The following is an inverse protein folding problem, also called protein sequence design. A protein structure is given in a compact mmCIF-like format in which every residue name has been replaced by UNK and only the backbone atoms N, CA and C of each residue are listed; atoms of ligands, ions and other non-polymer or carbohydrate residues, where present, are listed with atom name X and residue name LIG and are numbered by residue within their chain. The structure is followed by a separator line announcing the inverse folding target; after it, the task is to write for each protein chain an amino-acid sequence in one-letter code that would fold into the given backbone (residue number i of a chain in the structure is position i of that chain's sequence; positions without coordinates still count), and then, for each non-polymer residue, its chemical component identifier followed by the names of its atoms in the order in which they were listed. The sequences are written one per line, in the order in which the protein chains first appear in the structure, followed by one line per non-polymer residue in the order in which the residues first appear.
data_IF_178741996093
#
_entry.id   IF_178741996093
#
_cell.length_a   1.000
_cell.length_b   1.000
_cell.length_c   1.000
_cell.angle_alpha   90.00
_cell.angle_beta   90.00
_cell.angle_gamma   90.00
#
_symmetry.space_group_name_H-M   'P 1'
#
loop_
_entity.id
_entity.type
_entity.pdbx_description
1 polymer ?
#
# COMPACT_ATOMS: atom_id res chain seq x y z
N UNK A 1 10.33 -19.32 -36.09
CA UNK A 1 9.48 -18.88 -35.03
C UNK A 1 10.42 -19.24 -33.84
N UNK A 2 10.78 -17.50 -33.25
CA UNK A 2 10.70 -17.85 -32.20
C UNK A 2 10.73 -15.80 -31.65
N UNK A 3 9.33 -15.55 -31.37
CA UNK A 3 9.43 -14.29 -30.94
C UNK A 3 9.08 -14.19 -29.33
N UNK A 4 10.11 -14.51 -28.76
CA UNK A 4 10.39 -14.37 -27.23
C UNK A 4 10.17 -12.46 -26.98
N UNK A 5 9.11 -12.19 -27.13
CA UNK A 5 8.43 -10.95 -26.52
C UNK A 5 9.25 -10.73 -25.07
N UNK A 6 10.20 -10.03 -25.34
CA UNK A 6 10.96 -9.37 -24.38
C UNK A 6 10.31 -8.45 -23.79
N UNK A 7 9.23 -8.77 -22.61
CA UNK A 7 8.33 -8.40 -22.09
C UNK A 7 9.13 -6.73 -21.01
N UNK A 8 8.91 -5.42 -21.79
CA UNK A 8 9.60 -4.95 -21.00
C UNK A 8 8.91 -4.22 -20.20
N UNK A 9 9.18 -4.87 -18.86
CA UNK A 9 8.86 -4.77 -17.39
C UNK A 9 9.18 -3.01 -17.38
N UNK A 10 7.76 -2.39 -17.45
CA UNK A 10 8.18 -0.59 -16.91
C UNK A 10 8.40 -0.87 -15.51
N UNK A 11 9.77 -0.20 -15.18
CA UNK A 11 10.22 0.10 -14.47
C UNK A 11 9.87 1.07 -13.91
N UNK A 12 9.12 1.03 -12.16
CA UNK A 12 8.37 2.28 -10.93
C UNK A 12 8.68 1.87 -9.73
N UNK A 13 8.80 2.91 -9.34
CA UNK A 13 8.85 3.01 -7.89
C UNK A 13 7.66 3.43 -7.11
N UNK A 14 8.29 3.29 -5.34
CA UNK A 14 7.02 3.43 -4.64
C UNK A 14 6.43 4.80 -4.55
N UNK A 15 6.96 5.84 -4.89
CA UNK A 15 6.90 7.20 -5.50
C UNK A 15 5.79 7.78 -6.46
N UNK A 16 6.17 6.44 -7.75
CA UNK A 16 5.05 6.03 -8.98
C UNK A 16 4.09 5.88 -8.70
N UNK A 17 3.71 4.32 -7.63
CA UNK A 17 2.29 3.79 -7.11
C UNK A 17 1.64 5.38 -6.23
N UNK A 18 2.25 5.93 -4.70
CA UNK A 18 1.91 7.06 -4.58
C UNK A 18 1.15 7.81 -5.26
N UNK A 19 2.35 8.82 -5.95
CA UNK A 19 1.29 9.88 -7.15
C UNK A 19 0.54 9.38 -7.85
N UNK A 20 0.25 8.30 -8.69
CA UNK A 20 -0.47 7.47 -9.22
C UNK A 20 -1.78 7.73 -8.27
N UNK A 21 -1.68 7.24 -7.39
CA UNK A 21 -3.14 7.18 -6.23
C UNK A 21 -3.60 8.73 -5.77
N UNK A 22 -2.41 9.60 -5.39
CA UNK A 22 -2.57 11.27 -5.60
C UNK A 22 -3.82 11.55 -6.93
N UNK A 23 -2.92 11.45 -8.07
CA UNK A 23 -4.16 11.42 -9.30
C UNK A 23 -5.38 10.61 -9.64
N UNK A 24 -5.79 9.75 -8.91
CA UNK A 24 -6.90 9.00 -9.12
C UNK A 24 -7.55 9.20 -7.89
N UNK A 25 -7.11 10.49 -6.96
CA UNK A 25 -7.99 10.35 -5.60
C UNK A 25 -8.68 12.13 -5.63
N UNK A 26 -8.23 12.46 -7.09
CA UNK A 26 -8.33 14.10 -7.60
C UNK A 26 -7.11 15.15 -7.26
N UNK A 27 -6.54 14.62 -7.69
CA UNK A 27 -4.76 15.36 -7.14
C UNK A 27 -4.39 15.97 -5.88
N UNK A 28 -5.26 15.49 -4.77
CA UNK A 28 -4.86 16.04 -3.19
C UNK A 28 -5.38 14.93 -2.20
N UNK A 29 -4.49 14.75 -1.55
CA UNK A 29 -4.94 14.07 -0.75
C UNK A 29 -4.34 14.32 1.23
N UNK A 30 -5.42 14.24 2.01
CA UNK A 30 -5.40 15.12 3.49
C UNK A 30 -4.59 14.44 4.25
N UNK A 31 -3.78 13.66 4.14
CA UNK A 31 -2.42 13.07 4.97
C UNK A 31 -1.33 11.58 4.69
N UNK A 32 -0.33 11.30 4.74
CA UNK A 32 0.40 10.65 4.72
C UNK A 32 0.26 9.85 4.87
N UNK A 33 -0.46 9.65 6.27
CA UNK A 33 -1.19 8.75 7.00
C UNK A 33 -2.17 7.81 6.20
N UNK A 34 -2.56 8.05 5.65
CA UNK A 34 -4.00 7.71 4.86
C UNK A 34 -3.46 6.98 3.07
N UNK A 35 -2.47 7.95 2.58
CA UNK A 35 -1.82 7.19 1.83
C UNK A 35 -0.46 5.64 2.15
N UNK A 36 -0.28 5.73 3.51
CA UNK A 36 0.32 4.61 3.98
C UNK A 36 -0.59 3.61 4.23
N UNK A 37 -1.53 3.79 4.39
CA UNK A 37 -2.49 2.44 4.78
C UNK A 37 -3.70 2.09 3.30
N UNK A 38 -3.49 2.97 2.14
CA UNK A 38 -4.20 2.59 1.25
C UNK A 38 -2.86 1.67 0.12
N UNK A 39 -2.17 2.03 0.20
CA UNK A 39 -0.72 1.97 -0.16
C UNK A 39 -0.24 0.11 -0.04
N UNK A 40 -0.58 0.37 1.39
CA UNK A 40 -0.52 -1.44 2.18
C UNK A 40 -1.63 -2.40 1.84
N UNK A 41 -2.79 -1.66 1.66
CA UNK A 41 -4.31 -2.55 1.34
C UNK A 41 -3.78 -2.68 -0.20
N UNK A 42 -3.28 -1.81 -0.85
CA UNK A 42 -2.84 -2.35 -2.68
C UNK A 42 -1.99 -3.14 -2.61
N UNK A 43 -1.18 -3.26 -2.08
CA UNK A 43 -0.03 -4.35 -1.69
C UNK A 43 -0.46 -5.91 -0.81
N UNK A 44 -0.91 -5.67 0.05
CA UNK A 44 -1.69 -6.83 0.79
C UNK A 44 -3.09 -6.60 0.91
N UNK A 45 -3.58 -7.85 0.40
CA UNK A 45 -5.06 -8.17 1.11
C UNK A 45 -5.14 -9.36 2.48
N UNK A 46 -5.88 -8.73 3.13
CA UNK A 46 -5.81 -9.64 4.37
C UNK A 46 -7.56 -9.90 5.12
N UNK A 47 -7.80 -11.71 4.64
CA UNK A 47 -8.65 -12.60 4.58
C UNK A 47 -9.03 -12.94 5.63
N UNK A 48 -10.11 -13.28 6.30
CA UNK A 48 -10.62 -13.82 7.68
C UNK A 48 -11.77 -14.81 7.10
N UNK A 49 -11.93 -15.17 6.09
CA UNK A 49 -13.43 -15.67 5.62
C UNK A 49 -13.10 -17.30 5.84
N UNK A 50 -12.05 -17.87 6.11
CA UNK A 50 -12.18 -19.33 6.56
C UNK A 50 -10.96 -18.82 7.89
N UNK A 51 -9.87 -19.05 7.50
CA UNK A 51 -8.82 -18.44 8.03
C UNK A 51 -7.95 -17.13 8.25
N UNK A 52 -7.23 -16.58 8.83
CA UNK A 52 -6.49 -15.88 8.69
C UNK A 52 -5.07 -16.11 7.44
N UNK A 53 -5.82 -15.25 6.57
CA UNK A 53 -3.90 -15.12 5.56
C UNK A 53 -4.19 -13.74 4.96
N UNK A 54 -2.80 -13.89 4.34
CA UNK A 54 -2.44 -12.20 3.59
C UNK A 54 -1.68 -12.58 2.69
N UNK A 55 -2.69 -12.34 1.44
CA UNK A 55 -1.86 -12.41 0.19
C UNK A 55 -1.33 -11.06 -0.38
N UNK A 56 0.09 -10.92 -0.34
CA UNK A 56 0.66 -10.24 -0.73
C UNK A 56 0.64 -10.50 -2.34
N UNK A 57 0.84 -9.04 -3.18
CA UNK A 57 0.24 -8.80 -4.31
C UNK A 57 2.14 -8.47 -4.66
N UNK A 58 2.16 -9.01 -6.44
CA UNK A 58 3.38 -9.05 -7.11
C UNK A 58 3.72 -8.30 -8.33
N UNK A 59 4.37 -7.57 -8.90
CA UNK A 59 4.62 -7.23 -10.23
C UNK A 59 5.41 -7.34 -10.31
N UNK A 60 6.08 -8.75 -11.69
CA UNK A 60 7.66 -8.52 -12.04
C UNK A 60 7.88 -9.46 -10.87
N UNK A 61 8.00 -10.50 -9.98
CA UNK A 61 8.44 -11.03 -8.49
C UNK A 61 8.71 -10.00 -7.77
N UNK A 62 8.33 -8.39 -8.13
CA UNK A 62 8.82 -7.73 -6.49
C UNK A 62 7.49 -7.38 -6.20
N UNK A 63 7.50 -6.48 -4.90
CA UNK A 63 6.12 -5.99 -4.02
C UNK A 63 5.39 -4.62 -4.86
N UNK A 64 4.16 -4.86 -5.51
CA UNK A 64 3.65 -4.28 -6.04
C UNK A 64 3.78 -2.77 -6.11
N UNK A 65 4.00 -2.01 -4.52
CA UNK A 65 4.00 -1.26 -4.30
C UNK A 65 5.69 -0.73 -4.37
N UNK A 66 6.23 -1.72 -4.58
CA UNK A 66 7.43 -1.33 -4.31
C UNK A 66 8.15 -1.08 -3.00
N UNK A 67 7.65 -1.24 -1.86
CA UNK A 67 7.53 -0.77 -0.56
C UNK A 67 7.59 -2.31 0.83
N UNK A 68 8.80 -2.17 1.48
CA UNK A 68 8.50 -2.96 2.42
C UNK A 68 7.80 -2.34 3.61
N UNK A 69 7.06 -3.09 4.69
CA UNK A 69 6.13 -2.69 5.62
C UNK A 69 6.87 -3.32 7.14
N UNK A 70 6.43 -2.61 7.85
CA UNK A 70 6.55 -2.98 9.13
C UNK A 70 5.13 -2.45 9.69
N UNK A 71 5.22 -3.13 11.48
CA UNK A 71 4.09 -2.73 12.14
C UNK A 71 4.51 -1.93 13.23
N UNK A 72 3.92 -0.85 13.34
CA UNK A 72 3.86 0.42 14.56
C UNK A 72 2.75 0.52 14.92
N UNK A 73 3.04 1.95 15.77
CA UNK A 73 1.90 2.26 16.48
C UNK A 73 0.77 2.57 16.18
N UNK A 74 0.43 3.26 15.00
CA UNK A 74 -0.38 3.14 14.01
C UNK A 74 -1.00 2.03 13.00
N UNK A 75 -0.71 0.95 13.28
CA UNK A 75 -0.32 0.18 12.44
C UNK A 75 0.37 -0.18 11.46
N UNK A 76 0.69 -0.95 10.25
CA UNK A 76 1.83 -0.97 9.27
C UNK A 76 2.52 0.34 8.45
N UNK A 77 3.47 0.64 8.67
CA UNK A 77 4.34 1.52 7.58
C UNK A 77 5.32 1.43 7.22
N UNK A 78 5.98 2.14 5.88
CA UNK A 78 6.78 1.67 5.40
C UNK A 78 7.62 3.25 5.18
N UNK A 79 9.02 2.92 5.03
CA UNK A 79 9.69 4.31 4.72
C UNK A 79 9.54 4.62 3.38
N UNK A 80 9.94 3.64 2.43
CA UNK A 80 10.00 4.57 1.14
C UNK A 80 8.53 4.93 0.56
N UNK A 81 7.34 4.91 1.25
CA UNK A 81 6.12 5.82 1.01
C UNK A 81 6.20 7.14 1.46
N UNK A 82 7.63 7.76 2.65
CA UNK A 82 7.96 8.74 2.84
C UNK A 82 8.56 9.79 1.68
N UNK A 83 9.16 8.31 0.65
CA UNK A 83 9.66 9.22 -0.49
C UNK A 83 8.94 9.96 -1.39
N UNK A 84 7.88 9.66 -1.40
CA UNK A 84 6.95 10.88 -1.95
C UNK A 84 6.71 12.27 -2.51
N UNK A 85 7.50 12.54 -0.72
CA UNK A 85 7.55 13.75 0.02
C UNK A 85 8.14 14.83 -1.06
N UNK A 86 9.45 14.18 -1.81
CA UNK A 86 10.43 14.50 -2.88
C UNK A 86 9.49 14.76 -3.76
N UNK A 87 8.76 14.89 -4.41
CA UNK A 87 7.98 14.66 -5.62
C UNK A 87 6.29 15.57 -5.21
N UNK A 88 5.70 16.16 -4.17
CA UNK A 88 4.35 16.18 -3.98
C UNK A 88 4.42 17.66 -3.41
N UNK A 89 3.56 18.53 -3.56
CA UNK A 89 3.36 19.75 -3.06
C UNK A 89 2.91 19.37 -1.24
N UNK A 90 3.57 19.82 -0.39
CA UNK A 90 3.11 19.93 1.04
C UNK A 90 2.34 20.98 1.58
N UNK A 91 1.28 21.54 1.51
CA UNK A 91 0.42 22.49 2.04
C UNK A 91 -0.29 22.07 3.32
N UNK A 92 -0.96 23.52 3.90
CA UNK A 92 -1.10 23.14 5.29
C UNK A 92 -2.24 24.40 4.87
N UNK A 93 -3.34 23.73 5.55
CA UNK A 93 -4.80 24.73 5.24
C UNK A 93 -5.56 24.55 7.00
N UNK A 94 -6.22 24.73 7.26
CA UNK A 94 -7.63 25.00 8.51
C UNK A 94 -7.65 23.45 8.70
N UNK A 95 -7.53 22.52 7.66
CA UNK A 95 -7.60 21.10 8.01
C UNK A 95 -6.66 20.26 8.07
N UNK A 96 -5.12 20.92 8.31
CA UNK A 96 -3.67 20.04 8.27
C UNK A 96 -3.29 20.13 7.25
N UNK A 97 -2.31 19.14 6.95
CA UNK A 97 -1.41 19.03 5.99
C UNK A 97 -2.72 18.10 4.44
N UNK A 98 -2.12 19.03 3.58
CA UNK A 98 -2.43 18.18 2.24
C UNK A 98 -1.17 18.06 1.26
N UNK A 99 -1.19 16.70 1.00
CA UNK A 99 -0.40 16.42 -0.19
C UNK A 99 -0.98 16.44 -1.58
N UNK A 100 -0.57 17.29 -2.32
CA UNK A 100 -0.91 17.97 -4.23
C UNK A 100 -0.03 17.21 -4.61
N UNK A 101 -0.43 16.41 -5.81
CA UNK A 101 0.69 16.65 -7.32
C UNK A 101 -0.45 16.79 -8.60
N UNK A 102 0.56 17.77 -9.09
CA UNK A 102 0.04 18.34 -10.47
C UNK A 102 0.96 17.85 -11.58
N UNK A 103 1.71 16.87 -11.38
CA UNK A 103 2.69 16.61 -13.01
C UNK A 103 1.78 15.55 -13.57
N UNK A 104 2.53 14.84 -14.16
CA UNK A 104 1.79 13.86 -15.44
C UNK A 104 1.73 12.73 -14.59
N UNK A 105 0.52 12.05 -15.29
CA UNK A 105 0.29 10.90 -14.31
C UNK A 105 1.73 9.73 -14.68
N UNK A 106 1.90 9.22 -13.91
CA UNK A 106 3.05 8.25 -13.75
C UNK A 106 2.89 6.70 -14.46
N UNK A 107 4.13 6.40 -15.35
CA UNK A 107 4.00 5.24 -15.81
C UNK A 107 4.01 4.30 -15.25
N UNK A 108 2.81 3.45 -15.23
CA UNK A 108 2.60 2.08 -14.22
C UNK A 108 1.98 0.84 -15.09
N UNK A 109 2.15 -0.49 -15.04
CA UNK A 109 1.85 -1.62 -15.83
C UNK A 109 0.01 -1.41 -15.47
N UNK A 110 -0.23 -1.94 -16.38
CA UNK A 110 -2.14 -1.89 -16.55
C UNK A 110 -2.74 -2.70 -15.23
N UNK A 111 -2.20 -4.19 -14.75
CA UNK A 111 -2.49 -4.39 -13.67
C UNK A 111 -2.42 -3.98 -12.51
N UNK A 112 -0.99 -3.13 -12.27
CA UNK A 112 -0.80 -2.97 -11.25
C UNK A 112 -1.81 -1.31 -11.12
N UNK A 113 -2.20 -0.63 -12.04
CA UNK A 113 -3.39 0.78 -11.97
C UNK A 113 -4.91 -0.22 -11.32
N UNK A 114 -5.17 -1.39 -12.44
CA UNK A 114 -6.19 -2.42 -12.08
C UNK A 114 -6.52 -2.39 -10.61
N UNK A 115 -5.49 -2.94 -10.10
CA UNK A 115 -5.01 -3.08 -8.35
C UNK A 115 -5.65 -1.84 -7.59
N UNK A 116 -4.80 -0.77 -8.00
CA UNK A 116 -4.89 0.41 -7.22
C UNK A 116 -6.25 1.04 -7.30
N UNK A 117 -6.61 1.25 -8.45
CA UNK A 117 -8.56 1.35 -8.80
C UNK A 117 -9.33 1.21 -7.99
N UNK A 118 -9.28 -0.74 -7.82
CA UNK A 118 -10.13 -1.51 -7.04
C UNK A 118 -10.20 -0.99 -5.42
N UNK A 119 -8.84 -1.17 -5.39
CA UNK A 119 -8.71 -0.84 -3.54
C UNK A 119 -9.43 0.93 -3.43
N UNK A 120 -8.77 1.76 -4.39
CA UNK A 120 -9.41 3.10 -3.97
C UNK A 120 -10.83 3.28 -4.30
N UNK A 121 -11.47 2.64 -4.87
CA UNK A 121 -13.22 2.24 -5.29
C UNK A 121 -13.29 1.82 -3.81
N UNK A 122 -12.85 0.92 -3.33
CA UNK A 122 -13.12 0.16 -2.09
C UNK A 122 -13.10 1.14 -0.44
N UNK A 123 -11.68 1.73 -0.37
CA UNK A 123 -11.25 2.21 0.67
C UNK A 123 -10.86 3.86 0.46
N UNK A 124 -11.00 4.67 -0.75
CA UNK A 124 -10.18 5.78 -1.13
C UNK A 124 -11.35 6.63 -0.60
N UNK A 125 -12.53 6.61 -0.07
CA UNK A 125 -13.71 7.58 0.34
C UNK A 125 -13.42 7.55 1.89
N UNK A 126 -12.51 6.93 2.53
CA UNK A 126 -12.71 6.56 3.73
C UNK A 126 -11.02 7.55 4.39
N UNK A 127 -12.02 8.49 5.83
CA UNK A 127 -10.53 9.02 6.52
C UNK A 127 -9.32 8.24 7.31
N UNK A 128 -8.33 8.70 7.17
CA UNK A 128 -7.23 8.19 7.89
C UNK A 128 -7.21 7.03 9.23
N UNK A 129 -8.10 7.40 10.26
CA UNK A 129 -8.31 6.92 11.43
C UNK A 129 -9.21 5.52 10.95
N UNK A 130 -10.22 5.45 10.10
CA UNK A 130 -11.13 4.34 9.35
C UNK A 130 -10.14 3.51 9.17
N UNK A 131 -9.48 4.31 8.22
CA UNK A 131 -8.28 2.90 7.17
C UNK A 131 -7.66 2.44 8.32
N UNK A 132 -6.46 2.88 9.33
CA UNK A 132 -5.70 2.49 10.12
C UNK A 132 -6.39 1.21 11.42
N UNK A 133 -7.86 1.61 11.67
CA UNK A 133 -8.95 0.41 12.43
C UNK A 133 -9.14 -0.59 11.13
N UNK A 134 -9.86 -0.61 10.40
CA UNK A 134 -9.74 -1.42 9.14
C UNK A 134 -8.45 -2.47 9.36
N UNK A 135 -7.14 -1.60 8.83
CA UNK A 135 -5.64 -2.52 8.65
C UNK A 135 -5.62 -3.19 9.91
N UNK A 136 -5.92 -2.54 11.34
CA UNK A 136 -5.36 -3.01 12.64
C UNK A 136 -6.40 -4.30 13.07
N UNK A 137 -7.47 -4.08 12.70
CA UNK A 137 -8.53 -5.23 12.65
C UNK A 137 -8.45 -6.43 11.92
N UNK A 138 -7.82 -6.45 10.81
CA UNK A 138 -7.59 -7.50 9.66
C UNK A 138 -6.04 -7.96 9.67
N UNK A 139 -5.39 -7.46 10.41
CA UNK A 139 -4.08 -7.74 10.88
C UNK A 139 -4.22 -8.61 12.18
N UNK A 140 -5.13 -8.91 13.28
CA UNK A 140 -5.76 -9.09 14.10
C UNK A 140 -4.43 -8.13 15.60
N UNK A 141 -3.71 -7.34 15.10
CA UNK A 141 -3.01 -6.23 15.91
C UNK A 141 -4.04 -5.05 16.24
N UNK A 142 -5.19 -4.88 16.44
CA UNK A 142 -6.13 -3.83 17.30
C UNK A 142 -6.02 -4.01 18.72
N UNK A 143 -5.57 -5.22 18.87
CA UNK A 143 -5.41 -4.82 20.56
C UNK A 143 -3.64 -4.35 20.60
N UNK A 144 -3.52 -3.29 21.62
CA UNK A 144 -1.99 -2.70 22.18
C UNK A 144 -1.61 -3.34 22.34
N UNK A 145 -1.51 -4.60 23.13
CA UNK A 145 -0.30 -5.23 23.69
C UNK A 145 0.01 -6.58 22.85
N UNK A 146 -0.92 -7.30 22.00
CA UNK A 146 -0.22 -7.74 20.46
C UNK A 146 0.43 -6.72 19.68
N UNK A 147 -0.05 -5.52 19.61
CA UNK A 147 0.63 -4.60 18.47
C UNK A 147 2.03 -3.91 19.05
N UNK A 148 2.02 -4.14 20.39
CA UNK A 148 3.29 -4.02 21.07
C UNK A 148 4.42 -5.06 21.05
N UNK A 149 4.23 -5.97 21.32
CA UNK A 149 4.57 -7.66 20.99
C UNK A 149 5.48 -7.46 19.97
N UNK A 150 5.08 -6.90 18.68
CA UNK A 150 5.27 -6.94 17.08
C UNK A 150 5.76 -5.39 16.60
N UNK A 151 5.82 -4.81 17.88
CA UNK A 151 6.23 -3.20 17.27
C UNK A 151 7.88 -3.55 16.48
N UNK A 152 7.89 -2.66 15.30
CA UNK A 152 9.10 -2.81 14.59
C UNK A 152 9.25 -3.96 13.40
N UNK A 153 8.24 -5.18 14.02
CA UNK A 153 8.20 -6.30 12.89
C UNK A 153 8.35 -6.07 11.42
N UNK A 154 8.52 -6.56 10.42
CA UNK A 154 7.68 -6.69 9.17
C UNK A 154 6.98 -7.54 8.84
N UNK A 155 5.90 -7.02 8.63
CA UNK A 155 4.33 -7.69 8.17
C UNK A 155 4.23 -9.04 7.88
N UNK A 156 5.77 -9.50 7.05
CA UNK A 156 6.08 -10.75 6.82
C UNK A 156 6.54 -11.78 7.61
N UNK A 157 7.44 -11.29 8.58
CA UNK A 157 7.84 -12.02 9.79
C UNK A 157 6.92 -11.93 10.71
N UNK A 158 6.16 -10.90 11.10
CA UNK A 158 4.71 -11.16 12.16
C UNK A 158 3.93 -12.66 11.44
N UNK A 159 3.44 -12.15 10.08
CA UNK A 159 2.53 -13.20 9.51
C UNK A 159 3.16 -14.82 9.80
N UNK A 160 4.73 -14.65 9.93
CA UNK A 160 5.30 -16.24 10.05
C UNK A 160 5.45 -16.74 11.00
N UNK A 161 5.47 -15.85 12.50
CA UNK A 161 5.14 -15.94 13.77
C UNK A 161 3.99 -16.28 14.44
N UNK A 162 3.02 -15.87 13.52
CA UNK A 162 1.50 -16.05 14.08
C UNK A 162 0.84 -17.64 13.38
N UNK A 163 1.81 -18.19 12.32
CA UNK A 163 1.23 -19.41 12.05
C UNK A 163 0.27 -18.47 10.87
N UNK A 164 -0.16 -17.55 10.34
CA UNK A 164 -0.73 -16.76 8.93
C UNK A 164 -0.11 -17.18 8.09
N UNK A 165 -1.11 -17.38 6.62
CA UNK A 165 -0.96 -18.06 5.27
C UNK A 165 -0.13 -16.90 4.63
N UNK A 166 0.52 -16.81 4.58
CA UNK A 166 1.20 -15.85 3.09
C UNK A 166 1.79 -16.77 1.84
N UNK A 167 0.00 -15.62 1.06
CA UNK A 167 0.48 -16.33 -0.36
C UNK A 167 1.14 -14.99 -1.05
N UNK A 168 1.60 -15.54 -2.07
CA UNK A 168 2.37 -14.57 -3.10
C UNK A 168 1.49 -14.48 -4.25
N UNK A 169 0.65 -13.77 -4.82
CA UNK A 169 -0.20 -13.44 -6.50
C UNK A 169 0.93 -12.53 -7.43
N UNK A 170 1.13 -13.09 -8.45
CA UNK A 170 1.92 -12.35 -9.70
C UNK A 170 0.78 -11.80 -10.20
N UNK A 171 0.75 -9.97 -10.31
CA UNK A 171 -0.46 -9.89 -11.43
C UNK A 171 0.00 -9.04 -12.68
N UNK A 172 1.61 -9.06 -13.04
CA UNK A 172 1.65 -8.54 -14.13
C UNK A 172 2.46 -9.86 -15.03
N UNK A 173 2.10 -11.03 -14.68
CA UNK A 173 2.31 -12.05 -15.56
C UNK A 173 1.91 -12.50 -16.69
#
# INVERSE_FOLDING_TARGET
MDHRASRVEVEYTTADVVVYMIHRLGGEVATLKKLMKLIFLVQYDVSKLFSLHITKYLCGGRPLARAQFYLWTYGPVSDEVYDVLDRVEVRQDERGYLLAYRGTEPKLPQAVKARIDEVLKKYGGKKAWELEKIVKKRLGVDMPEKLGAYMGWMVEDYAKEEGIELKQREICG
#
